data_IF_132936386320
#
_entry.id   IF_132936386320
#
_cell.length_a   1.000
_cell.length_b   1.000
_cell.length_c   1.000
_cell.angle_alpha   90.00
_cell.angle_beta   90.00
_cell.angle_gamma   90.00
#
_symmetry.space_group_name_H-M   'P 1'
#
loop_
_entity.id
_entity.type
_entity.pdbx_description
1 polymer ?
#
# COMPACT_ATOMS: atom_id res chain seq x y z
N UNK A 1 -0.81 -13.00 -14.40
CA UNK A 1 0.22 -12.33 -14.23
C UNK A 1 -0.75 -11.43 -13.06
N UNK A 2 -1.90 -10.72 -12.90
CA UNK A 2 -2.43 -10.23 -11.84
C UNK A 2 -2.48 -10.62 -10.39
N UNK A 3 -2.68 -12.03 -10.71
CA UNK A 3 -2.45 -12.74 -8.94
C UNK A 3 -1.37 -12.25 -8.43
N UNK A 4 -0.16 -12.98 -9.14
CA UNK A 4 1.04 -13.03 -8.54
C UNK A 4 1.35 -11.09 -8.31
N UNK A 5 1.28 -10.46 -8.74
CA UNK A 5 1.55 -9.20 -8.36
C UNK A 5 1.00 -8.59 -7.25
N UNK A 6 -0.30 -9.06 -6.72
CA UNK A 6 -1.38 -8.91 -5.85
C UNK A 6 -0.68 -9.41 -4.73
N UNK A 7 -0.17 -10.93 -4.90
CA UNK A 7 0.60 -11.33 -3.91
C UNK A 7 2.05 -10.84 -3.60
N UNK A 8 2.86 -10.61 -4.70
CA UNK A 8 3.97 -9.68 -4.35
C UNK A 8 3.73 -8.63 -3.36
N UNK A 9 2.73 -7.53 -4.00
CA UNK A 9 2.40 -6.13 -3.40
C UNK A 9 1.88 -6.68 -1.89
N UNK A 10 1.47 -7.63 -1.41
CA UNK A 10 0.69 -7.71 -0.20
C UNK A 10 1.72 -8.37 0.47
N UNK A 11 3.26 -9.25 -0.01
CA UNK A 11 3.83 -9.77 0.78
C UNK A 11 5.22 -8.30 1.20
N UNK A 12 5.37 -7.34 0.43
CA UNK A 12 5.76 -6.28 0.44
C UNK A 12 5.23 -5.48 1.89
N UNK A 13 4.14 -5.40 1.69
CA UNK A 13 3.44 -4.74 2.75
C UNK A 13 3.55 -5.23 4.08
N UNK A 14 3.34 -6.73 3.95
CA UNK A 14 3.74 -7.89 5.52
C UNK A 14 5.21 -7.37 5.79
N UNK A 15 6.34 -7.30 4.89
CA UNK A 15 7.26 -7.21 5.10
C UNK A 15 7.79 -5.57 5.94
N UNK A 16 7.21 -4.69 5.51
CA UNK A 16 7.35 -3.56 5.57
C UNK A 16 6.71 -3.13 7.28
N UNK A 17 5.52 -3.94 7.11
CA UNK A 17 4.86 -3.81 8.61
C UNK A 17 5.65 -4.77 10.14
N UNK A 18 6.47 -6.15 9.63
CA UNK A 18 7.07 -6.25 10.40
C UNK A 18 8.57 -5.75 10.60
N UNK A 19 9.14 -4.58 10.02
CA UNK A 19 9.84 -4.00 10.11
C UNK A 19 9.74 -3.26 11.33
N UNK A 20 8.36 -2.39 10.91
CA UNK A 20 7.92 -1.25 11.95
C UNK A 20 8.01 -2.46 13.31
N UNK A 21 7.55 -2.93 13.48
CA UNK A 21 6.68 -4.03 14.70
C UNK A 21 8.48 -4.50 15.35
N UNK A 22 9.20 -5.14 15.02
CA UNK A 22 10.25 -5.41 15.33
C UNK A 22 11.30 -3.81 15.67
N UNK A 23 11.39 -2.94 14.71
CA UNK A 23 11.83 -1.42 15.93
C UNK A 23 11.03 -1.36 16.72
N UNK A 24 9.92 -1.22 17.27
CA UNK A 24 9.15 -0.67 18.49
C UNK A 24 9.33 -1.67 19.25
N UNK A 25 9.81 -3.30 19.19
CA UNK A 25 10.06 -4.48 20.00
C UNK A 25 11.48 -4.16 20.72
N UNK A 26 12.58 -3.52 19.37
CA UNK A 26 13.56 -3.92 20.00
C UNK A 26 14.23 -1.87 20.99
N UNK A 27 12.70 -0.78 20.54
CA UNK A 27 13.18 0.42 21.18
C UNK A 27 12.20 0.22 22.40
N UNK A 28 11.82 -0.88 22.97
CA UNK A 28 11.38 -0.98 24.12
C UNK A 28 10.12 -0.41 24.27
N UNK A 29 9.46 0.27 22.80
CA UNK A 29 8.31 0.71 23.11
C UNK A 29 7.06 0.12 23.24
N UNK A 30 7.05 -0.99 22.54
CA UNK A 30 6.04 -2.38 22.95
C UNK A 30 6.74 -3.59 23.22
N UNK A 31 5.93 -4.31 23.87
CA UNK A 31 6.33 -5.46 24.69
C UNK A 31 6.11 -6.91 24.13
N UNK A 32 6.99 -7.59 24.40
CA UNK A 32 7.03 -8.86 23.48
C UNK A 32 6.49 -9.66 23.35
N UNK A 33 4.84 -9.68 24.01
CA UNK A 33 3.57 -10.15 23.75
C UNK A 33 2.69 -9.84 23.06
N UNK A 34 2.48 -8.23 23.24
CA UNK A 34 1.86 -7.40 22.24
C UNK A 34 2.10 -7.31 21.02
N UNK A 35 3.57 -7.75 20.99
CA UNK A 35 4.11 -7.70 19.59
C UNK A 35 3.78 -8.89 18.71
N UNK A 36 3.89 -10.33 19.54
CA UNK A 36 3.36 -11.57 18.94
C UNK A 36 1.96 -11.52 18.61
N UNK A 37 1.17 -10.83 20.10
CA UNK A 37 -0.40 -10.82 19.52
C UNK A 37 -0.70 -10.06 17.90
N UNK A 38 0.08 -8.33 17.77
CA UNK A 38 0.19 -7.88 16.53
C UNK A 38 0.19 -8.81 15.18
N UNK A 39 1.70 -9.05 15.58
CA UNK A 39 2.53 -10.25 14.44
C UNK A 39 0.81 -11.47 13.97
N UNK A 40 0.73 -11.75 15.29
CA UNK A 40 -0.57 -12.99 14.69
C UNK A 40 -1.47 -12.69 14.41
N UNK A 41 -2.06 -11.19 14.71
CA UNK A 41 -3.33 -10.33 13.76
C UNK A 41 -2.89 -10.54 12.09
N UNK A 42 -1.35 -9.67 12.47
CA UNK A 42 -1.47 -9.32 10.78
C UNK A 42 -0.99 -10.78 9.55
N UNK A 43 -0.67 -11.49 10.57
CA UNK A 43 -0.43 -12.81 9.51
C UNK A 43 -1.85 -13.63 9.32
N UNK A 44 -2.76 -13.72 10.35
CA UNK A 44 -3.91 -13.96 10.06
C UNK A 44 -4.81 -12.98 9.10
N UNK A 45 -4.93 -11.66 8.86
CA UNK A 45 -5.64 -11.11 8.37
C UNK A 45 -4.79 -10.92 6.48
N UNK A 46 -3.50 -11.33 6.49
CA UNK A 46 -3.46 -11.27 5.11
C UNK A 46 -3.55 -11.99 4.43
N UNK A 47 -3.98 -13.51 4.72
CA UNK A 47 -4.93 -14.17 4.17
C UNK A 47 -5.73 -14.36 3.60
N UNK A 48 -6.29 -13.00 3.82
CA UNK A 48 -8.05 -12.31 3.30
C UNK A 48 -7.52 -11.84 2.03
N UNK A 49 -6.07 -11.51 1.54
CA UNK A 49 -5.65 -10.42 0.54
C UNK A 49 -5.99 -11.51 -1.12
N UNK A 50 -6.68 -11.28 -1.49
CA UNK A 50 -6.69 -11.65 -2.87
C UNK A 50 -6.70 -10.59 -4.03
N UNK A 51 -7.28 -9.54 -3.64
CA UNK A 51 -6.98 -8.55 -5.03
C UNK A 51 -6.18 -7.29 -4.39
N UNK A 52 -6.68 -6.21 -4.90
CA UNK A 52 -6.31 -4.90 -4.65
C UNK A 52 -7.13 -3.86 -3.77
N UNK A 53 -8.74 -4.11 -3.96
CA UNK A 53 -9.77 -3.68 -3.04
C UNK A 53 -9.41 -4.61 -1.68
N UNK A 54 -8.94 -5.88 -1.27
CA UNK A 54 -8.96 -6.89 0.05
C UNK A 54 -7.51 -5.96 0.27
N UNK A 55 -6.67 -5.93 -0.46
CA UNK A 55 -4.90 -5.10 0.08
C UNK A 55 -5.55 -3.62 0.61
N UNK A 56 -6.28 -2.90 0.18
CA UNK A 56 -6.14 -1.56 0.48
C UNK A 56 -7.45 -2.08 1.83
N UNK A 57 -8.39 -2.41 2.10
CA UNK A 57 -8.76 -3.12 2.85
C UNK A 57 -8.09 -3.54 4.39
N UNK A 58 -7.16 -4.13 3.74
CA UNK A 58 -6.11 -4.85 4.87
C UNK A 58 -5.31 -3.62 5.23
N UNK A 59 -4.83 -2.92 4.55
CA UNK A 59 -3.76 -1.81 5.50
C UNK A 59 -5.22 -0.61 6.07
N UNK A 60 -6.07 -0.37 5.88
CA UNK A 60 -7.13 0.54 6.15
C UNK A 60 -7.33 -0.15 7.81
N UNK A 61 -7.59 -1.39 8.26
CA UNK A 61 -8.12 -2.41 9.19
C UNK A 61 -6.60 -2.02 9.92
N UNK A 62 -5.54 -2.36 9.59
CA UNK A 62 -4.28 -2.13 10.07
C UNK A 62 -4.08 -1.15 10.86
N UNK A 63 -3.98 -0.04 9.79
CA UNK A 63 -3.68 1.67 10.27
C UNK A 63 -4.87 1.80 11.67
N UNK A 64 -6.41 1.75 11.51
CA UNK A 64 -7.34 1.59 12.54
C UNK A 64 -6.78 0.90 13.85
N UNK A 65 -6.56 -0.26 13.57
CA UNK A 65 -6.28 -1.05 14.92
C UNK A 65 -5.12 -1.07 15.89
N UNK A 66 -4.05 -0.36 14.66
CA UNK A 66 -2.68 -0.40 15.41
C UNK A 66 -2.16 0.74 14.94
N UNK A 67 -1.90 1.65 16.14
CA UNK A 67 -1.81 2.67 15.92
C UNK A 67 -0.26 3.50 15.12
N UNK A 68 0.50 2.27 15.86
CA UNK A 68 1.91 2.10 15.47
C UNK A 68 2.51 2.09 13.71
N UNK A 69 1.30 1.31 12.90
CA UNK A 69 1.34 1.34 11.78
C UNK A 69 0.88 2.30 10.93
N UNK A 70 -0.26 3.40 11.48
CA UNK A 70 -0.31 4.38 10.76
C UNK A 70 0.31 5.33 9.79
N UNK A 71 1.08 5.85 10.52
CA UNK A 71 2.24 6.70 10.08
C UNK A 71 2.83 5.52 8.30
N UNK A 72 3.07 4.89 8.68
CA UNK A 72 3.47 4.02 7.38
C UNK A 72 2.02 3.99 6.13
N UNK A 73 1.40 3.40 6.76
CA UNK A 73 0.36 3.07 5.53
C UNK A 73 -0.26 4.39 4.99
N UNK A 74 -0.68 5.56 5.88
CA UNK A 74 -0.93 7.18 5.05
C UNK A 74 0.00 7.60 4.41
N UNK A 75 1.22 6.92 4.42
CA UNK A 75 2.44 7.53 3.66
C UNK A 75 2.10 6.38 2.29
N UNK A 76 2.03 5.71 2.27
CA UNK A 76 1.49 4.45 1.46
C UNK A 76 0.30 5.44 0.60
N UNK A 77 -0.29 5.48 1.53
CA UNK A 77 -2.01 6.00 0.71
C UNK A 77 -1.42 7.56 -0.35
N UNK A 78 -0.71 8.45 0.39
CA UNK A 78 -0.56 9.38 -0.27
C UNK A 78 0.55 9.45 -1.33
N UNK A 79 1.19 8.33 -1.20
CA UNK A 79 2.46 7.89 -2.53
C UNK A 79 1.44 7.39 -3.43
N UNK A 80 0.33 6.54 -3.35
CA UNK A 80 -0.47 5.83 -4.50
C UNK A 80 -1.31 6.80 -5.18
N UNK A 81 -2.08 7.61 -4.29
CA UNK A 81 -3.06 9.06 -4.71
C UNK A 81 -1.72 9.83 -5.83
N UNK A 82 -1.08 10.18 -5.51
CA UNK A 82 -0.35 11.11 -6.18
C UNK A 82 0.62 10.30 -7.79
N UNK A 83 0.69 9.06 -7.27
CA UNK A 83 0.81 8.13 -8.81
C UNK A 83 -0.07 8.38 -9.53
N UNK A 84 -1.27 7.79 -9.10
CA UNK A 84 -2.58 8.39 -9.94
C UNK A 84 -2.83 9.91 -10.25
N UNK A 85 -2.39 10.46 -9.74
CA UNK A 85 -2.32 11.79 -10.20
C UNK A 85 -1.35 12.33 -11.81
N UNK A 86 -0.15 11.73 -11.14
CA UNK A 86 0.55 12.10 -12.35
C UNK A 86 0.51 11.34 -13.56
N UNK A 87 -0.30 9.74 -13.01
CA UNK A 87 -0.54 9.10 -14.38
C UNK A 87 -1.91 9.97 -15.40
N UNK A 88 -2.88 10.27 -14.62
CA UNK A 88 -3.81 11.39 -15.29
C UNK A 88 -2.92 12.82 -15.87
N UNK A 89 -2.38 13.11 -15.35
CA UNK A 89 -1.99 14.11 -15.87
C UNK A 89 -1.27 13.65 -17.79
N UNK A 90 -0.28 12.69 -17.37
CA UNK A 90 0.10 12.45 -18.46
C UNK A 90 -0.46 11.44 -19.57
N UNK A 91 -1.86 11.02 -19.38
CA UNK A 91 -3.01 10.68 -20.26
C UNK A 91 -3.65 11.91 -20.97
N UNK A 92 -3.52 13.08 -20.13
CA UNK A 92 -4.15 14.04 -21.01
C UNK A 92 -3.24 14.93 -21.44
N UNK A 93 -1.74 14.69 -21.45
CA UNK A 93 -0.84 15.19 -22.25
C UNK A 93 -0.95 14.37 -23.45
N UNK A 94 -0.91 13.25 -23.43
CA UNK A 94 -0.94 12.75 -24.56
C UNK A 94 -2.15 12.73 -25.45
N UNK A 95 -3.05 12.61 -25.20
CA UNK A 95 -4.54 12.78 -25.58
C UNK A 95 -4.60 14.76 -26.15
N UNK A 96 -3.79 15.39 -25.51
CA UNK A 96 -3.55 16.63 -26.38
C UNK A 96 -2.64 16.58 -27.92
N UNK A 97 -1.37 15.83 -27.26
CA UNK A 97 -0.40 15.40 -28.34
C UNK A 97 -1.25 14.93 -29.89
N UNK A 98 -2.07 13.91 -29.38
CA UNK A 98 -2.86 13.53 -30.24
C UNK A 98 -3.39 14.42 -31.24
N UNK A 99 -4.07 15.16 -30.12
CA UNK A 99 -5.26 16.25 -30.69
C UNK A 99 -4.53 16.87 -32.21
N UNK A 100 -3.58 17.77 -31.44
CA UNK A 100 -2.04 18.31 -32.23
C UNK A 100 -1.90 17.29 -33.60
N UNK A 101 -1.26 16.41 -33.25
CA UNK A 101 -1.09 15.55 -34.77
C UNK A 101 -2.33 15.47 -35.52
N UNK A 102 -3.55 15.09 -35.39
CA UNK A 102 -4.51 15.10 -36.05
C UNK A 102 -5.21 16.53 -36.94
N UNK A 103 -4.64 17.67 -36.31
CA UNK A 103 -4.93 19.23 -36.76
C UNK A 103 -3.69 19.43 -37.62
N UNK A 104 -2.41 18.71 -37.41
CA UNK A 104 -1.23 18.90 -38.80
C UNK A 104 -1.67 18.41 -39.95
N UNK A 105 -2.41 17.45 -40.02
CA UNK A 105 -2.62 16.56 -41.21
C UNK A 105 -3.74 16.56 -42.21
N UNK A 106 -4.40 18.30 -41.85
CA UNK A 106 -5.18 18.40 -42.25
C UNK A 106 -4.59 20.06 -43.15
#
# INVERSE_FOLDING_TARGET
MQQQLIESKRDLVVHKLTGILLDALQNDELEPEDGALIAGYILERKKQVVDEASLNQFMTEIAEKLDIFRGFINLQKEKDAQNSLDTQKLEDIKSQLVGLAKMTTN
#
